data_IF_397431977611
#
_entry.id   IF_397431977611
#
_cell.length_a   1.000
_cell.length_b   1.000
_cell.length_c   1.000
_cell.angle_alpha   90.00
_cell.angle_beta   90.00
_cell.angle_gamma   90.00
#
_symmetry.space_group_name_H-M   'P 1'
#
loop_
_entity.id
_entity.type
_entity.pdbx_description
1 polymer ?
#
# COMPACT_ATOMS: atom_id res chain seq x y z
N UNK A 1 10.13 -13.58 35.44
CA UNK A 1 8.77 -13.76 36.28
C UNK A 1 9.15 -14.07 37.84
N UNK A 2 8.78 -13.56 38.64
CA UNK A 2 9.26 -13.62 39.59
C UNK A 2 7.72 -13.64 40.73
N UNK A 3 8.05 -14.98 40.87
CA UNK A 3 6.99 -15.90 41.68
C UNK A 3 6.26 -15.58 43.40
N UNK A 4 7.45 -14.43 43.43
CA UNK A 4 7.57 -13.94 44.94
C UNK A 4 6.42 -12.72 45.40
N UNK A 5 6.09 -12.10 44.07
CA UNK A 5 4.89 -11.17 44.33
C UNK A 5 3.71 -11.78 43.63
N UNK A 6 2.59 -12.10 44.11
CA UNK A 6 1.53 -12.67 44.05
C UNK A 6 0.76 -11.78 43.27
N UNK A 7 -0.11 -11.80 42.40
CA UNK A 7 -1.22 -10.76 41.01
C UNK A 7 -1.80 -10.33 42.34
N UNK A 8 -1.65 -8.86 42.13
CA UNK A 8 -2.48 -8.14 43.43
C UNK A 8 -4.21 -7.63 42.97
N UNK A 9 -4.10 -8.67 41.69
CA UNK A 9 -5.71 -8.27 41.04
C UNK A 9 -7.14 -8.77 42.19
N UNK A 10 -8.00 -7.52 42.43
CA UNK A 10 -8.96 -7.91 43.16
C UNK A 10 -9.70 -9.06 42.73
N UNK A 11 -10.14 -9.83 43.95
CA UNK A 11 -10.77 -10.92 44.70
C UNK A 11 -12.39 -10.51 43.55
N UNK A 12 -12.84 -9.45 43.48
CA UNK A 12 -14.27 -9.35 43.58
C UNK A 12 -14.40 -9.10 42.13
N UNK A 13 -15.87 -8.28 41.93
CA UNK A 13 -16.46 -8.09 40.12
C UNK A 13 -15.13 -7.20 39.88
N UNK A 14 -14.68 -7.64 38.91
CA UNK A 14 -13.56 -7.07 37.98
C UNK A 14 -14.03 -6.59 36.62
N UNK A 15 -13.98 -5.44 35.89
CA UNK A 15 -14.40 -4.50 34.70
C UNK A 15 -12.62 -4.70 34.06
N UNK A 16 -12.53 -5.46 32.78
CA UNK A 16 -11.20 -5.29 31.77
C UNK A 16 -11.56 -5.01 30.46
N UNK A 17 -11.58 -3.87 30.15
CA UNK A 17 -11.00 -3.41 28.81
C UNK A 17 -9.88 -2.45 28.49
N UNK A 18 -9.22 -3.18 27.48
CA UNK A 18 -8.49 -2.30 26.85
C UNK A 18 -8.76 -0.91 26.33
N UNK A 19 -7.94 0.26 26.24
CA UNK A 19 -8.23 1.20 25.01
C UNK A 19 -8.25 1.25 23.93
N UNK A 20 -9.06 1.91 23.47
CA UNK A 20 -9.39 1.40 21.68
C UNK A 20 -9.03 2.98 21.03
N UNK A 21 -8.99 2.63 19.77
CA UNK A 21 -8.88 3.69 18.67
C UNK A 21 -10.27 3.81 17.85
N UNK A 22 -10.62 4.81 17.15
CA UNK A 22 -11.82 5.36 16.87
C UNK A 22 -12.01 4.19 15.80
N UNK A 23 -13.00 3.77 15.74
CA UNK A 23 -13.12 2.75 14.16
C UNK A 23 -12.55 1.42 14.25
N UNK A 24 -12.64 1.01 15.36
CA UNK A 24 -11.90 -0.69 16.23
C UNK A 24 -12.77 -0.37 16.91
N UNK A 25 -14.02 -1.28 17.08
CA UNK A 25 -14.52 -2.31 18.17
C UNK A 25 -13.66 -2.88 19.13
N UNK A 26 -14.07 -2.76 20.41
CA UNK A 26 -13.28 -3.24 21.46
C UNK A 26 -14.45 -3.99 22.29
N UNK A 27 -13.26 -4.58 23.40
CA UNK A 27 -13.62 -6.57 23.87
C UNK A 27 -13.61 -5.60 24.96
N UNK A 28 -14.74 -5.09 25.98
CA UNK A 28 -15.42 -5.23 27.59
C UNK A 28 -15.58 -6.61 27.61
N UNK A 29 -14.84 -7.18 28.91
CA UNK A 29 -14.53 -8.40 29.90
C UNK A 29 -15.25 -7.97 31.30
N UNK A 30 -16.48 -8.39 32.09
CA UNK A 30 -16.92 -8.22 33.57
C UNK A 30 -16.81 -9.84 33.84
N UNK A 31 -15.81 -9.38 35.06
CA UNK A 31 -16.51 -10.77 35.74
C UNK A 31 -16.79 -10.43 37.04
N UNK A 32 -18.14 -11.50 37.19
CA UNK A 32 -19.26 -10.81 38.03
C UNK A 32 -19.76 -12.41 38.56
N UNK A 33 -20.54 -12.38 39.71
CA UNK A 33 -22.01 -13.37 39.66
C UNK A 33 -23.16 -13.27 39.16
N UNK A 34 -23.60 -11.94 39.51
CA UNK A 34 -24.56 -11.80 38.77
C UNK A 34 -25.03 -11.02 37.51
N UNK A 35 -26.26 -10.67 36.90
CA UNK A 35 -26.06 -10.25 35.28
C UNK A 35 -26.10 -8.62 35.33
N UNK A 36 -24.87 -8.35 34.71
CA UNK A 36 -24.26 -7.00 34.92
C UNK A 36 -25.49 -6.02 34.28
N UNK A 37 -25.97 -5.07 34.86
CA UNK A 37 -26.80 -3.98 34.11
C UNK A 37 -25.38 -2.61 33.63
N UNK A 38 -25.16 -2.39 32.26
CA UNK A 38 -24.29 -1.60 32.28
C UNK A 38 -24.26 -0.89 30.90
N UNK A 39 -24.42 0.40 30.77
CA UNK A 39 -24.82 1.13 29.80
C UNK A 39 -23.61 1.28 29.15
N UNK A 40 -23.14 1.85 27.83
CA UNK A 40 -22.44 2.67 27.01
C UNK A 40 -22.46 3.77 26.42
N UNK A 41 -22.46 4.98 26.12
CA UNK A 41 -23.07 6.08 25.34
C UNK A 41 -24.31 5.57 25.28
N UNK A 42 -25.22 5.97 26.44
CA UNK A 42 -26.48 5.78 26.84
C UNK A 42 -27.42 4.86 26.44
N UNK A 43 -26.46 3.69 25.90
CA UNK A 43 -26.80 2.26 25.33
C UNK A 43 -26.78 1.43 26.37
N UNK A 44 -27.44 0.50 26.36
CA UNK A 44 -27.15 -0.82 27.75
C UNK A 44 -26.59 -1.97 26.36
N UNK A 45 -25.71 -2.24 27.36
CA UNK A 45 -24.66 -3.50 26.60
C UNK A 45 -25.24 -4.54 26.26
N UNK A 46 -24.89 -5.38 25.29
CA UNK A 46 -25.73 -6.88 24.84
C UNK A 46 -24.56 -7.47 25.21
N UNK A 47 -24.52 -8.74 26.77
CA UNK A 47 -23.60 -9.56 27.12
C UNK A 47 -23.27 -10.44 26.57
N UNK A 48 -22.00 -11.46 26.14
CA UNK A 48 -22.16 -13.01 26.07
C UNK A 48 -21.52 -13.64 27.49
N UNK A 49 -22.13 -14.49 27.78
CA UNK A 49 -21.74 -14.75 28.93
C UNK A 49 -20.83 -16.44 28.82
N UNK A 50 -19.79 -16.42 29.67
CA UNK A 50 -18.92 -17.31 29.90
C UNK A 50 -18.34 -18.07 31.11
N UNK A 51 -18.91 -18.97 31.79
CA UNK A 51 -18.87 -19.23 32.90
C UNK A 51 -19.22 -17.76 33.63
N UNK A 52 -17.98 -16.97 34.93
CA UNK A 52 -18.62 -15.90 35.38
C UNK A 52 -18.07 -14.88 34.70
N UNK A 53 -17.81 -14.89 33.70
CA UNK A 53 -17.33 -14.11 32.46
C UNK A 53 -18.75 -13.61 31.82
N UNK A 54 -19.00 -11.86 31.35
CA UNK A 54 -19.32 -11.43 30.64
C UNK A 54 -18.99 -10.13 29.83
N UNK A 55 -18.87 -10.44 28.57
CA UNK A 55 -18.17 -10.61 27.48
C UNK A 55 -19.25 -9.52 26.33
N UNK A 56 -18.62 -8.21 26.20
CA UNK A 56 -19.77 -7.23 25.16
C UNK A 56 -18.62 -6.77 24.10
N UNK A 57 -19.22 -6.22 23.02
CA UNK A 57 -18.32 -5.59 21.51
C UNK A 57 -18.80 -3.44 22.50
N UNK A 58 -17.62 -2.81 22.36
CA UNK A 58 -17.82 -1.76 22.11
C UNK A 58 -17.47 -1.22 21.19
N UNK A 59 -18.07 0.70 20.28
CA UNK A 59 -17.67 0.55 19.48
C UNK A 59 -18.15 2.23 19.64
N UNK A 60 -16.81 3.11 20.13
CA UNK A 60 -16.66 4.50 19.85
C UNK A 60 -17.01 5.53 19.02
N UNK A 61 -17.99 6.37 18.77
CA UNK A 61 -17.87 6.93 17.80
C UNK A 61 -17.38 8.12 18.21
N UNK A 62 -16.96 8.42 18.82
CA UNK A 62 -15.99 9.85 19.15
C UNK A 62 -14.23 9.24 20.02
N UNK A 63 -14.07 10.35 20.08
CA UNK A 63 -12.62 10.31 20.21
C UNK A 63 -13.01 10.98 22.00
N UNK A 64 -12.39 10.34 22.83
CA UNK A 64 -12.53 10.92 24.56
C UNK A 64 -12.54 9.59 24.83
N UNK A 65 -12.89 9.94 26.40
CA UNK A 65 -13.23 9.03 28.02
C UNK A 65 -14.32 8.88 27.53
N UNK A 66 -14.75 7.42 28.07
CA UNK A 66 -15.98 6.59 28.02
C UNK A 66 -15.88 5.66 29.34
N UNK A 67 -17.10 5.93 30.43
CA UNK A 67 -17.12 5.41 31.66
C UNK A 67 -18.21 4.39 31.19
N UNK A 68 -17.35 3.34 31.76
CA UNK A 68 -18.12 1.90 32.15
C UNK A 68 -18.10 1.46 33.49
N UNK A 69 -19.85 1.63 34.01
CA UNK A 69 -19.58 1.79 35.43
C UNK A 69 -18.62 1.42 36.30
N UNK A 70 -18.26 2.86 36.72
CA UNK A 70 -17.06 3.29 36.73
C UNK A 70 -15.47 2.86 36.76
N UNK A 71 -15.30 1.83 35.31
CA UNK A 71 -14.15 1.55 34.84
C UNK A 71 -14.10 2.82 33.64
N UNK A 72 -12.68 3.35 33.49
CA UNK A 72 -12.67 4.67 32.34
C UNK A 72 -12.24 3.74 30.96
N UNK A 73 -12.57 4.08 29.70
CA UNK A 73 -11.75 3.81 28.80
C UNK A 73 -11.39 4.73 27.66
N UNK A 74 -10.19 4.68 27.36
CA UNK A 74 -9.98 6.11 26.52
C UNK A 74 -10.54 5.43 24.82
N UNK A 75 -10.60 5.70 24.13
CA UNK A 75 -10.83 5.98 22.75
C UNK A 75 -9.98 6.68 21.69
N UNK A 76 -8.82 6.68 21.18
CA UNK A 76 -8.10 7.43 20.99
C UNK A 76 -8.22 7.56 19.16
N UNK A 77 -7.49 8.41 18.51
CA UNK A 77 -7.71 9.08 16.84
C UNK A 77 -8.09 7.41 16.66
N UNK A 78 -8.52 8.04 15.17
CA UNK A 78 -8.79 7.31 13.94
C UNK A 78 -7.33 5.84 13.57
N UNK A 79 -7.46 4.78 13.80
CA UNK A 79 -6.61 3.80 14.06
C UNK A 79 -5.45 4.37 12.61
N UNK A 80 -6.17 4.33 11.10
CA UNK A 80 -5.30 4.99 9.89
C UNK A 80 -4.65 6.10 10.41
N UNK A 81 -4.66 7.04 11.36
CA UNK A 81 -3.89 8.39 11.73
C UNK A 81 -2.96 7.53 12.55
N UNK A 82 -2.36 6.44 13.08
CA UNK A 82 -1.17 6.18 13.79
C UNK A 82 0.19 5.90 13.10
N UNK A 83 -0.16 5.75 11.45
CA UNK A 83 1.08 5.28 10.56
C UNK A 83 0.89 6.35 9.86
N UNK A 84 0.82 7.92 10.38
CA UNK A 84 0.63 9.05 9.66
C UNK A 84 2.22 9.71 9.98
N UNK A 85 2.95 10.29 8.90
CA UNK A 85 3.80 10.72 9.74
C UNK A 85 5.43 10.12 8.84
N UNK A 86 6.73 10.02 9.07
CA UNK A 86 7.59 8.95 8.99
C UNK A 86 7.30 7.78 9.63
N UNK A 87 6.83 7.06 8.83
CA UNK A 87 6.58 5.38 8.86
C UNK A 87 8.10 4.74 8.32
N UNK A 88 8.57 4.29 9.31
CA UNK A 88 9.93 3.68 8.66
C UNK A 88 9.80 2.22 7.44
N UNK A 89 8.43 1.78 7.25
CA UNK A 89 7.98 1.23 6.29
C UNK A 89 7.91 1.90 4.96
N UNK A 90 7.52 2.86 4.99
CA UNK A 90 7.26 3.65 4.12
C UNK A 90 8.55 4.12 3.03
N UNK A 91 9.99 4.15 3.61
CA UNK A 91 11.05 4.43 3.00
C UNK A 91 11.23 3.20 2.28
N UNK A 92 10.64 2.22 2.52
CA UNK A 92 11.26 0.68 1.88
C UNK A 92 10.11 0.87 0.78
N UNK A 93 9.14 1.03 0.72
CA UNK A 93 8.10 1.18 -0.49
C UNK A 93 8.23 2.24 -1.22
N UNK A 94 8.66 3.22 -0.51
CA UNK A 94 9.37 4.92 -1.76
C UNK A 94 10.03 3.83 -2.67
N UNK A 95 11.30 3.21 -2.08
CA UNK A 95 12.61 2.95 -2.61
C UNK A 95 11.70 1.59 -3.59
N UNK A 96 11.16 0.68 -3.85
CA UNK A 96 10.36 -0.22 -4.37
C UNK A 96 10.01 0.93 -5.35
N UNK A 97 9.12 1.35 -5.22
CA UNK A 97 8.74 1.76 -6.24
C UNK A 97 9.40 3.32 -6.93
N UNK A 98 10.90 2.79 -6.94
CA UNK A 98 11.86 3.67 -7.52
C UNK A 98 11.72 5.07 -7.35
N UNK A 99 11.50 5.48 -6.43
CA UNK A 99 11.33 7.19 -5.60
C UNK A 99 12.91 7.19 -4.75
N UNK A 100 12.97 8.42 -4.36
CA UNK A 100 13.53 8.71 -2.74
C UNK A 100 13.09 10.17 -2.14
N UNK A 101 13.49 9.44 -0.88
CA UNK A 101 12.93 10.50 0.15
C UNK A 101 14.42 11.89 0.07
N UNK A 102 13.72 13.03 -0.48
CA UNK A 102 14.59 14.55 -0.78
C UNK A 102 14.15 15.31 0.53
N UNK A 103 15.01 16.36 0.78
CA UNK A 103 14.63 17.04 1.85
C UNK A 103 15.03 18.63 0.89
N UNK A 104 13.85 19.19 1.33
CA UNK A 104 13.42 20.92 0.77
C UNK A 104 14.11 21.46 -0.14
N UNK A 105 15.84 21.54 0.27
CA UNK A 105 16.60 22.61 -0.29
C UNK A 105 17.42 21.74 -1.64
N UNK A 106 17.27 19.75 -1.57
CA UNK A 106 17.85 18.65 -2.51
C UNK A 106 16.60 18.87 -3.72
N UNK A 107 15.39 18.69 -3.38
CA UNK A 107 13.81 18.86 -4.25
C UNK A 107 14.10 19.98 -5.11
N UNK A 108 14.54 21.10 -4.34
CA UNK A 108 14.66 22.57 -5.41
C UNK A 108 15.54 22.36 -6.45
N UNK A 109 16.97 22.07 -6.34
CA UNK A 109 17.59 21.77 -7.55
C UNK A 109 17.55 20.17 -8.16
N UNK A 110 17.62 19.33 -7.65
CA UNK A 110 17.59 18.11 -8.43
C UNK A 110 16.52 17.35 -8.85
N UNK A 111 15.12 17.82 -8.76
CA UNK A 111 14.27 17.12 -9.21
C UNK A 111 14.21 17.63 -10.57
N UNK A 112 14.40 18.72 -11.09
CA UNK A 112 14.40 19.59 -12.47
C UNK A 112 15.60 18.21 -13.29
N UNK A 113 16.46 17.62 -12.73
CA UNK A 113 17.39 17.30 -13.10
C UNK A 113 16.86 15.58 -13.64
N UNK A 114 16.75 14.84 -12.30
CA UNK A 114 16.40 13.69 -12.60
C UNK A 114 14.70 13.51 -13.08
N UNK A 115 14.13 14.22 -13.10
CA UNK A 115 12.70 13.87 -13.84
C UNK A 115 13.31 14.07 -15.42
N UNK A 116 14.07 14.80 -16.02
CA UNK A 116 14.52 15.09 -16.83
C UNK A 116 15.04 13.63 -17.63
N UNK A 117 15.90 13.53 -16.76
CA UNK A 117 16.38 11.92 -16.69
C UNK A 117 15.42 11.04 -17.08
N UNK A 118 14.70 10.71 -16.02
CA UNK A 118 13.77 9.72 -15.92
C UNK A 118 12.61 9.00 -16.87
N UNK A 119 12.71 10.60 -17.56
CA UNK A 119 11.46 10.88 -19.03
C UNK A 119 11.72 10.07 -19.91
N UNK A 120 13.60 10.15 -20.20
CA UNK A 120 13.87 9.90 -21.47
C UNK A 120 13.70 7.73 -21.46
N UNK A 121 12.50 7.40 -22.09
CA UNK A 121 12.19 5.94 -22.57
C UNK A 121 12.97 5.68 -23.93
N UNK A 122 14.04 4.82 -23.16
CA UNK A 122 14.87 4.43 -24.54
C UNK A 122 13.97 3.34 -24.98
N UNK A 123 13.53 3.73 -26.21
CA UNK A 123 12.89 3.02 -27.47
C UNK A 123 13.67 1.72 -27.99
N UNK A 124 13.80 0.54 -28.05
CA UNK A 124 14.94 0.09 -29.06
C UNK A 124 13.85 0.06 -30.53
N UNK A 125 13.79 0.41 -31.00
CA UNK A 125 13.58 0.18 -32.89
C UNK A 125 14.10 -0.54 -33.41
N UNK A 126 13.74 -1.64 -33.38
CA UNK A 126 14.39 -2.75 -34.76
C UNK A 126 14.71 -1.98 -36.08
N UNK A 127 16.41 -1.59 -36.45
CA UNK A 127 16.48 -0.75 -37.60
C UNK A 127 16.36 -1.70 -39.03
N UNK A 128 15.33 -1.02 -40.00
CA UNK A 128 14.85 -2.21 -40.97
C UNK A 128 16.09 -2.10 -41.98
N UNK A 129 16.84 -3.00 -42.36
CA UNK A 129 18.02 -2.86 -43.72
C UNK A 129 17.17 -3.19 -45.00
N UNK A 130 15.85 -2.88 -44.88
CA UNK A 130 15.42 -3.10 -46.56
C UNK A 130 15.40 -2.48 -47.59
N UNK A 131 15.78 -0.89 -47.29
CA UNK A 131 16.39 0.20 -48.15
C UNK A 131 17.61 -0.21 -49.07
N UNK A 132 18.30 -0.66 -48.64
CA UNK A 132 19.94 -1.11 -49.38
C UNK A 132 19.46 -2.06 -50.20
N UNK A 133 18.75 -3.51 -49.37
CA UNK A 133 18.61 -4.26 -50.47
C UNK A 133 17.69 -4.22 -51.50
N UNK A 134 16.38 -3.92 -51.93
CA UNK A 134 15.30 -2.90 -52.66
C UNK A 134 16.40 -1.98 -53.66
N UNK A 135 17.32 -1.63 -53.25
CA UNK A 135 18.22 -0.77 -54.40
C UNK A 135 19.06 -1.84 -55.22
N UNK A 136 19.85 -2.70 -54.30
CA UNK A 136 20.54 -3.86 -54.66
C UNK A 136 20.24 -4.39 -55.82
N UNK A 137 18.56 -4.67 -55.51
CA UNK A 137 17.48 -5.79 -56.30
C UNK A 137 17.08 -5.14 -57.54
N UNK A 138 17.38 -3.65 -57.67
CA UNK A 138 16.88 -2.83 -58.82
C UNK A 138 17.69 -2.57 -59.79
N UNK A 139 19.14 -2.37 -59.37
CA UNK A 139 20.12 -2.34 -59.90
C UNK A 139 20.46 -3.60 -60.74
N UNK A 140 20.28 -4.66 -60.59
CA UNK A 140 20.44 -6.05 -60.60
C UNK A 140 19.61 -6.37 -61.34
N UNK A 141 18.50 -5.95 -61.64
CA UNK A 141 17.31 -6.33 -62.84
C UNK A 141 17.23 -5.12 -63.91
N UNK A 142 17.54 -4.10 -63.35
CA UNK A 142 17.83 -2.87 -64.48
C UNK A 142 19.07 -3.51 -65.28
N UNK A 143 20.31 -3.96 -64.74
CA UNK A 143 21.48 -4.38 -65.38
C UNK A 143 21.19 -5.90 -66.53
N UNK A 144 20.37 -6.77 -65.85
CA UNK A 144 19.87 -7.96 -66.80
C UNK A 144 19.01 -7.51 -67.80
N UNK A 145 18.09 -6.60 -67.78
CA UNK A 145 17.37 -6.32 -69.08
C UNK A 145 18.04 -5.26 -70.11
N UNK A 146 19.10 -4.72 -69.49
CA UNK A 146 19.95 -3.88 -70.59
C UNK A 146 20.68 -4.82 -71.47
N UNK A 147 21.16 -5.89 -70.71
CA UNK A 147 22.22 -6.51 -71.21
C UNK A 147 21.32 -7.71 -72.13
N UNK A 148 19.80 -8.35 -71.37
CA UNK A 148 19.21 -8.88 -72.42
C UNK A 148 18.81 -8.16 -73.82
N UNK A 149 18.54 -6.57 -73.84
CA UNK A 149 17.97 -5.90 -74.82
C UNK A 149 19.26 -5.90 -75.86
N UNK A 150 20.42 -5.61 -75.43
CA UNK A 150 21.65 -5.44 -76.11
C UNK A 150 21.52 -6.99 -77.23
N UNK A 151 21.43 -7.89 -76.50
CA UNK A 151 21.87 -9.29 -77.04
C UNK A 151 20.70 -9.25 -77.85
N UNK A 152 19.63 -9.11 -77.73
CA UNK A 152 18.52 -9.43 -78.63
C UNK A 152 19.25 -7.99 -79.87
N UNK A 153 19.75 -6.89 -79.79
CA UNK A 153 19.84 -6.15 -81.03
C UNK A 153 20.56 -6.60 -81.62
N UNK A 154 21.52 -7.31 -80.98
CA UNK A 154 22.87 -8.23 -81.84
C UNK A 154 22.33 -9.26 -82.48
N UNK A 155 21.71 -10.01 -82.12
CA UNK A 155 21.22 -11.14 -83.01
C UNK A 155 20.04 -10.87 -83.97
N UNK A 156 19.20 -9.63 -84.14
CA UNK A 156 18.54 -9.35 -84.99
C UNK A 156 19.35 -8.18 -86.66
N UNK A 157 20.31 -8.18 -86.19
CA UNK A 157 21.20 -7.42 -87.09
C UNK A 157 22.36 -8.59 -87.62
N UNK A 158 23.16 -9.63 -87.45
CA UNK A 158 23.26 -11.03 -87.88
C UNK A 158 22.28 -11.72 -88.47
#
# INVERSE_FOLDING_TARGET
MNWLIGDPRPAGDTITAPDTWLGTPSRVTIKTTSVPDVSFDNKRLSFTKEGNHYTAIIDPKKDGFYNIAGYEIAANYPLEYREIGFNEDMGAHIGECNGSVRNFEEAKTLLLGDIKANSVRVVNEPASAKMPFIIASLIIFLGEVILRRLRQRKMKAA
#
